data_IF_344720239599
#
_entry.id   IF_344720239599
#
_cell.length_a   1.000
_cell.length_b   1.000
_cell.length_c   1.000
_cell.angle_alpha   90.00
_cell.angle_beta   90.00
_cell.angle_gamma   90.00
#
_symmetry.space_group_name_H-M   'P 1'
#
loop_
_entity.id
_entity.type
_entity.pdbx_description
1 polymer ?
#
# COMPACT_ATOMS: atom_id res chain seq x y z
N UNK A 1 20.70 -23.65 16.22
CA UNK A 1 19.79 -22.97 17.36
C UNK A 1 19.45 -21.88 17.17
N UNK A 2 18.15 -21.48 16.81
CA UNK A 2 17.57 -20.32 16.40
C UNK A 2 15.93 -19.90 16.95
N UNK A 3 16.41 -20.21 18.37
CA UNK A 3 14.68 -20.42 19.29
C UNK A 3 14.83 -19.27 19.64
N UNK A 4 15.66 -18.31 20.70
CA UNK A 4 15.54 -17.26 21.41
C UNK A 4 15.09 -15.90 20.48
N UNK A 5 15.05 -15.76 19.18
CA UNK A 5 14.50 -14.53 18.40
C UNK A 5 13.55 -14.22 18.13
N UNK A 6 12.98 -15.67 17.86
CA UNK A 6 11.88 -16.19 17.49
C UNK A 6 10.71 -15.69 18.65
N UNK A 7 11.26 -16.38 20.13
CA UNK A 7 10.04 -15.92 20.95
C UNK A 7 10.31 -14.61 21.43
N UNK A 8 11.46 -14.03 21.29
CA UNK A 8 11.42 -12.50 21.82
C UNK A 8 10.69 -11.56 20.92
N UNK A 9 10.48 -12.01 19.78
CA UNK A 9 9.78 -11.53 18.84
C UNK A 9 8.30 -11.61 18.66
N UNK A 10 7.82 -12.67 19.20
CA UNK A 10 6.63 -13.60 19.18
C UNK A 10 5.85 -12.71 20.32
N UNK A 11 7.01 -12.93 21.26
CA UNK A 11 6.33 -11.80 23.04
C UNK A 11 6.05 -10.38 22.45
N UNK A 12 7.36 -9.50 22.04
CA UNK A 12 7.02 -8.25 21.46
C UNK A 12 5.60 -8.22 20.45
N UNK A 13 5.23 -8.96 19.80
CA UNK A 13 4.43 -9.05 18.63
C UNK A 13 3.00 -8.98 19.88
N UNK A 14 3.06 -10.32 20.37
CA UNK A 14 1.63 -10.15 21.50
C UNK A 14 1.84 -9.24 22.67
N UNK A 15 2.73 -8.42 22.67
CA UNK A 15 2.56 -7.83 23.78
C UNK A 15 2.05 -5.94 23.05
N UNK A 16 2.45 -6.02 22.21
CA UNK A 16 2.05 -4.54 21.01
C UNK A 16 0.92 -4.95 20.76
N UNK A 17 -0.07 -6.04 20.43
CA UNK A 17 -1.50 -6.19 20.33
C UNK A 17 -2.21 -5.76 21.67
N UNK A 18 -1.36 -6.87 22.28
CA UNK A 18 -2.19 -6.17 23.97
C UNK A 18 -2.60 -5.19 24.23
N UNK A 19 -1.50 -4.12 24.33
CA UNK A 19 -1.48 -2.55 24.52
C UNK A 19 -2.35 -1.87 23.73
N UNK A 20 -2.17 -1.95 22.62
CA UNK A 20 -3.46 -1.74 21.55
C UNK A 20 -4.72 -2.13 22.09
N UNK A 21 -5.01 -3.22 21.90
CA UNK A 21 -6.59 -3.84 22.52
C UNK A 21 -6.83 -3.31 23.89
N UNK A 22 -6.01 -2.83 25.06
CA UNK A 22 -5.93 -2.20 26.30
C UNK A 22 -6.35 -0.87 26.00
N UNK A 23 -5.72 0.00 24.87
CA UNK A 23 -5.77 1.38 24.57
C UNK A 23 -7.42 1.58 24.11
N UNK A 24 -7.64 0.59 22.70
CA UNK A 24 -8.94 0.90 22.66
C UNK A 24 -10.01 0.43 23.27
N UNK A 25 -9.73 -0.42 24.29
CA UNK A 25 -11.19 -0.53 25.43
C UNK A 25 -11.29 0.62 26.23
N UNK A 26 -9.85 1.18 26.94
CA UNK A 26 -10.27 2.23 27.56
C UNK A 26 -10.73 3.56 27.23
N UNK A 27 -9.81 3.81 25.78
CA UNK A 27 -10.91 5.15 25.11
C UNK A 27 -12.14 4.48 24.39
N UNK A 28 -12.97 3.30 24.71
CA UNK A 28 -13.80 3.12 23.78
C UNK A 28 -15.37 4.03 23.99
N UNK A 29 -15.53 4.24 25.12
CA UNK A 29 -16.60 5.11 25.04
C UNK A 29 -16.64 6.77 24.04
N UNK A 30 -15.35 7.08 24.06
CA UNK A 30 -14.78 8.14 23.49
C UNK A 30 -15.18 7.99 21.89
N UNK A 31 -14.05 7.23 21.77
CA UNK A 31 -14.11 6.53 20.52
C UNK A 31 -15.28 6.49 19.65
N UNK A 32 -16.29 5.54 20.37
CA UNK A 32 -17.15 5.24 19.91
C UNK A 32 -18.90 6.55 19.81
N UNK A 33 -18.62 7.22 20.39
CA UNK A 33 -19.27 8.65 20.39
C UNK A 33 -18.70 9.45 19.22
N UNK A 34 -17.52 9.64 18.52
CA UNK A 34 -16.75 9.93 17.49
C UNK A 34 -17.38 9.19 16.08
N UNK A 35 -17.08 7.91 16.59
CA UNK A 35 -17.37 7.20 15.54
C UNK A 35 -19.32 6.86 15.22
N UNK A 36 -20.04 7.45 15.79
CA UNK A 36 -21.18 7.47 15.80
C UNK A 36 -21.84 8.98 15.23
N UNK A 37 -20.92 9.84 14.86
CA UNK A 37 -20.93 10.98 14.22
C UNK A 37 -20.37 10.88 12.86
N UNK A 38 -19.18 9.97 12.61
CA UNK A 38 -18.64 9.34 11.65
C UNK A 38 -19.01 8.56 10.49
N UNK A 39 -20.29 8.19 10.67
CA UNK A 39 -20.65 6.28 10.32
C UNK A 39 -20.79 6.66 8.93
N UNK A 40 -21.25 7.92 8.25
CA UNK A 40 -21.24 8.33 6.71
C UNK A 40 -19.72 8.44 6.33
N UNK A 41 -18.72 8.89 7.20
CA UNK A 41 -17.92 9.21 7.41
C UNK A 41 -16.73 7.53 6.84
N UNK A 42 -16.94 7.25 7.59
CA UNK A 42 -16.48 5.48 7.75
C UNK A 42 -16.91 4.88 6.34
N UNK A 43 -18.21 4.75 6.21
CA UNK A 43 -18.76 3.98 5.24
C UNK A 43 -18.26 4.11 3.54
N UNK A 44 -18.33 5.57 3.43
CA UNK A 44 -17.55 6.19 2.02
C UNK A 44 -15.87 5.74 2.04
N UNK A 45 -15.29 5.99 3.30
CA UNK A 45 -13.48 5.51 3.06
C UNK A 45 -13.69 3.95 3.23
N UNK A 46 -14.23 2.60 2.94
CA UNK A 46 -14.87 1.85 2.88
C UNK A 46 -14.80 1.60 1.44
N UNK A 47 -16.10 2.11 0.96
CA UNK A 47 -15.81 2.31 -0.65
C UNK A 47 -14.52 2.52 -1.47
N UNK A 48 -13.96 4.25 -1.34
CA UNK A 48 -12.79 4.34 -1.62
C UNK A 48 -11.79 3.32 -1.41
N UNK A 49 -11.71 2.78 -0.25
CA UNK A 49 -10.93 1.91 -0.17
C UNK A 49 -11.08 0.18 -0.68
N UNK A 50 -12.45 -0.09 -1.23
CA UNK A 50 -12.27 -0.97 -1.81
C UNK A 50 -11.80 -0.95 -3.19
N UNK A 51 -12.38 0.90 -3.74
CA UNK A 51 -11.98 1.25 -5.54
C UNK A 51 -11.12 1.16 -5.34
N UNK A 52 -9.43 1.63 -4.37
CA UNK A 52 -8.38 0.92 -4.65
C UNK A 52 -7.68 0.01 -4.63
N UNK A 53 -8.14 -1.03 -3.86
CA UNK A 53 -7.70 -2.68 -3.53
C UNK A 53 -8.07 -3.08 -5.12
N UNK A 54 -9.29 -2.60 -5.95
CA UNK A 54 -9.99 -3.10 -7.02
C UNK A 54 -8.72 -1.88 -8.22
N UNK A 55 -8.02 -1.02 -7.77
CA UNK A 55 -7.52 -0.70 -8.97
C UNK A 55 -6.02 -0.88 -8.72
N UNK A 56 -5.32 -1.56 -7.58
CA UNK A 56 -4.31 -1.87 -7.11
C UNK A 56 -4.20 -3.63 -7.97
N UNK A 57 -5.38 -4.30 -7.96
CA UNK A 57 -5.61 -5.61 -8.60
C UNK A 57 -5.59 -5.40 -10.08
N UNK A 58 -6.15 -4.81 -10.83
CA UNK A 58 -5.87 -4.30 -12.24
C UNK A 58 -4.40 -3.90 -12.51
N UNK A 59 -4.24 -3.21 -11.69
CA UNK A 59 -2.43 -2.80 -11.88
C UNK A 59 -1.96 -4.10 -11.45
N UNK A 60 -1.66 -5.04 -10.93
CA UNK A 60 -1.05 -5.82 -10.67
C UNK A 60 -0.64 -6.90 -11.61
N UNK A 61 -2.08 -7.09 -12.19
CA UNK A 61 -2.51 -8.27 -13.70
C UNK A 61 -1.56 -7.61 -14.47
N UNK A 62 -1.97 -6.48 -14.73
CA UNK A 62 -1.38 -5.26 -16.08
C UNK A 62 0.23 -5.78 -15.70
N UNK A 63 1.22 -5.79 -14.98
CA UNK A 63 2.58 -5.65 -14.66
C UNK A 63 3.08 -7.57 -14.27
N UNK A 64 1.77 -8.23 -14.25
CA UNK A 64 2.08 -9.51 -14.53
C UNK A 64 2.40 -10.38 -15.63
N UNK A 65 1.78 -9.36 -17.28
CA UNK A 65 1.76 -9.74 -18.36
C UNK A 65 1.45 -11.40 -18.93
N UNK A 66 0.86 -12.15 -17.91
CA UNK A 66 0.15 -12.69 -18.27
C UNK A 66 -1.46 -12.72 -18.87
N UNK A 67 -1.52 -13.33 -20.32
CA UNK A 67 -2.84 -12.97 -20.70
C UNK A 67 -4.34 -13.20 -19.97
N UNK A 68 -5.43 -13.60 -21.11
CA UNK A 68 -6.30 -13.76 -20.12
C UNK A 68 -6.87 -14.81 -19.24
N UNK A 69 -6.10 -15.69 -18.94
CA UNK A 69 -5.73 -17.16 -17.77
C UNK A 69 -6.19 -16.80 -16.58
N UNK A 70 -6.09 -15.43 -15.48
CA UNK A 70 -6.12 -14.88 -14.98
C UNK A 70 -7.80 -14.14 -14.96
N UNK A 71 -8.99 -14.50 -14.03
CA UNK A 71 -9.75 -13.68 -13.81
C UNK A 71 -9.94 -12.93 -13.06
N UNK A 72 -9.98 -11.67 -13.23
CA UNK A 72 -9.89 -9.89 -12.23
C UNK A 72 -10.62 -10.51 -11.08
N UNK A 73 -12.27 -10.52 -10.85
CA UNK A 73 -12.60 -10.85 -9.95
C UNK A 73 -12.28 -11.73 -9.12
N UNK A 74 -12.01 -12.83 -9.33
CA UNK A 74 -11.11 -14.28 -8.30
C UNK A 74 -10.21 -13.20 -7.60
N UNK A 75 -9.07 -12.87 -8.48
CA UNK A 75 -7.77 -12.41 -8.42
C UNK A 75 -8.09 -10.66 -6.87
N UNK A 76 -9.07 -10.23 -7.23
CA UNK A 76 -9.43 -9.44 -6.28
C UNK A 76 -9.69 -10.01 -4.89
N UNK A 77 -10.16 -11.03 -5.08
CA UNK A 77 -10.84 -11.52 -3.67
C UNK A 77 -9.29 -11.94 -3.23
N UNK A 78 -8.58 -13.09 -3.76
CA UNK A 78 -7.45 -12.95 -3.18
C UNK A 78 -6.28 -11.92 -3.05
N UNK A 79 -6.12 -10.80 -3.60
CA UNK A 79 -6.12 -9.51 -3.33
C UNK A 79 -6.27 -9.13 -2.07
N UNK A 80 -7.88 -9.00 -1.44
CA UNK A 80 -8.40 -8.64 -0.42
C UNK A 80 -7.53 -9.85 0.89
N UNK A 81 -8.16 -10.82 0.76
CA UNK A 81 -7.35 -11.87 1.22
C UNK A 81 -5.99 -12.01 1.57
N UNK A 82 -5.36 -11.46 0.56
CA UNK A 82 -3.45 -10.72 0.97
C UNK A 82 -3.49 -9.69 1.81
N UNK A 83 -4.52 -9.10 1.76
CA UNK A 83 -4.33 -7.96 2.41
C UNK A 83 -4.63 -8.07 3.79
N UNK A 84 -5.81 -8.97 4.33
CA UNK A 84 -5.98 -9.52 5.33
C UNK A 84 -4.81 -10.08 6.29
N UNK A 85 -4.34 -11.05 5.01
CA UNK A 85 -3.23 -11.99 5.71
C UNK A 85 -1.72 -10.46 6.22
N UNK A 86 -1.58 -9.63 5.43
CA UNK A 86 -1.01 -8.97 6.58
C UNK A 86 -1.03 -8.31 7.35
N UNK A 87 -2.81 -8.04 8.07
CA UNK A 87 -2.36 -8.12 9.16
C UNK A 87 -2.40 -8.59 9.87
N UNK A 88 -1.98 -9.84 10.06
CA UNK A 88 -1.73 -11.25 10.98
C UNK A 88 -1.05 -11.27 10.93
N UNK A 89 0.34 -11.21 10.39
CA UNK A 89 1.53 -11.79 10.30
C UNK A 89 2.56 -10.57 9.32
N UNK A 90 3.96 -10.74 10.20
CA UNK A 90 4.84 -9.82 9.79
C UNK A 90 5.48 -9.82 8.59
N UNK A 91 6.29 -8.98 7.56
CA UNK A 91 7.02 -9.10 6.88
C UNK A 91 6.27 -9.47 5.41
N UNK A 92 5.03 -9.05 5.29
CA UNK A 92 3.98 -8.84 4.19
C UNK A 92 3.51 -10.32 3.90
N UNK A 93 2.88 -11.34 4.17
CA UNK A 93 2.74 -12.77 3.74
C UNK A 93 1.79 -12.49 3.05
N UNK A 94 1.09 -11.34 2.73
CA UNK A 94 0.18 -11.47 1.16
C UNK A 94 0.93 -11.76 -0.03
N UNK A 95 2.22 -11.39 0.09
CA UNK A 95 2.87 -11.53 -0.88
C UNK A 95 3.02 -13.18 -1.75
N UNK A 96 2.92 -13.94 -0.65
CA UNK A 96 3.27 -15.26 -1.07
C UNK A 96 1.78 -15.95 -0.72
N UNK A 97 0.68 -15.18 -0.40
CA UNK A 97 -0.33 -15.85 -0.49
C UNK A 97 -0.85 -15.58 -1.87
N UNK A 98 -0.53 -14.18 -2.74
CA UNK A 98 -0.96 -13.97 -4.47
C UNK A 98 -0.11 -14.72 -4.85
N UNK A 99 1.04 -15.05 -4.90
CA UNK A 99 2.11 -16.31 -5.55
C UNK A 99 1.99 -17.49 -5.48
N UNK A 100 1.48 -17.95 -4.43
CA UNK A 100 0.90 -19.40 -4.03
C UNK A 100 -0.14 -19.71 -4.67
N UNK A 101 -1.20 -18.48 -5.35
CA UNK A 101 -2.46 -18.55 -5.74
C UNK A 101 -2.15 -18.80 -7.01
N UNK A 102 -1.41 -17.82 -7.82
CA UNK A 102 -1.05 -17.47 -8.56
C UNK A 102 -0.72 -18.71 -9.51
N UNK A 103 0.31 -19.26 -8.49
CA UNK A 103 1.28 -21.06 -9.65
C UNK A 103 0.06 -22.18 -8.92
N UNK A 104 -0.82 -21.93 -8.45
CA UNK A 104 -1.84 -22.73 -8.88
C UNK A 104 -2.84 -22.74 -9.74
N UNK A 105 -2.73 -21.05 -10.60
CA UNK A 105 -3.35 -20.92 -11.86
C UNK A 105 -2.10 -21.60 -12.90
N UNK A 106 -1.34 -22.23 -12.43
CA UNK A 106 -0.35 -21.82 -14.02
C UNK A 106 0.32 -21.06 -14.61
N UNK A 107 0.76 -20.17 -12.76
CA UNK A 107 1.21 -18.92 -13.26
C UNK A 107 2.65 -19.16 -12.90
N UNK A 108 4.01 -19.23 -13.37
CA UNK A 108 5.33 -19.27 -12.74
C UNK A 108 5.60 -18.02 -11.53
N UNK A 109 5.68 -18.54 -10.30
CA UNK A 109 6.37 -18.27 -9.13
C UNK A 109 6.91 -17.28 -9.78
N UNK A 110 8.12 -17.20 -10.50
CA UNK A 110 8.48 -15.79 -11.09
C UNK A 110 8.34 -14.92 -11.32
N UNK A 111 7.45 -15.32 -12.27
CA UNK A 111 6.58 -14.03 -13.20
C UNK A 111 5.87 -13.24 -11.81
N UNK A 112 5.36 -14.04 -10.89
CA UNK A 112 4.97 -13.28 -9.97
C UNK A 112 5.15 -12.33 -9.13
N UNK A 113 6.37 -13.02 -8.63
CA UNK A 113 7.66 -11.85 -7.85
C UNK A 113 8.12 -10.78 -8.93
N UNK A 114 8.06 -10.88 -10.11
CA UNK A 114 8.43 -10.03 -11.04
C UNK A 114 7.20 -8.91 -10.69
N UNK A 115 5.97 -9.70 -10.97
CA UNK A 115 5.06 -8.43 -11.26
C UNK A 115 4.95 -7.62 -9.78
N UNK A 116 5.03 -8.44 -8.72
CA UNK A 116 5.24 -7.68 -7.03
C UNK A 116 6.61 -6.48 -7.41
N UNK A 117 7.67 -6.94 -8.10
CA UNK A 117 8.54 -5.72 -8.00
C UNK A 117 8.55 -4.84 -8.53
N UNK A 118 8.19 -4.85 -10.08
CA UNK A 118 7.15 -3.72 -10.72
C UNK A 118 6.47 -2.80 -10.03
N UNK A 119 5.31 -3.36 -9.30
CA UNK A 119 4.39 -2.26 -8.70
C UNK A 119 4.79 -1.85 -7.63
N UNK A 120 6.04 -2.41 -6.76
CA UNK A 120 6.80 -1.51 -5.68
C UNK A 120 7.75 -0.68 -6.14
N UNK A 121 8.47 -1.00 -7.52
CA UNK A 121 9.40 -0.24 -7.79
C UNK A 121 8.63 1.19 -8.40
N UNK A 122 7.37 0.90 -9.16
CA UNK A 122 6.48 1.91 -9.41
C UNK A 122 5.99 2.65 -8.83
N UNK A 123 5.37 2.26 -7.86
CA UNK A 123 4.82 2.58 -6.40
C UNK A 123 5.76 3.68 -6.02
N UNK A 124 7.04 2.92 -5.47
CA UNK A 124 8.37 3.99 -5.11
C UNK A 124 8.98 5.41 -5.77
N UNK A 125 8.66 4.82 -7.22
CA UNK A 125 8.51 6.21 -8.28
C UNK A 125 7.52 7.21 -8.28
N UNK A 126 7.04 6.79 -8.35
CA UNK A 126 5.47 7.57 -8.43
C UNK A 126 4.97 8.69 -6.68
N UNK A 127 5.91 7.49 -5.57
CA UNK A 127 5.59 8.12 -4.66
C UNK A 127 6.57 9.76 -3.95
N UNK A 128 7.59 9.15 -4.89
CA UNK A 128 8.98 10.86 -5.03
C UNK A 128 8.44 11.92 -5.94
N UNK A 129 7.56 11.87 -6.83
CA UNK A 129 7.33 12.78 -7.51
C UNK A 129 6.08 13.21 -6.90
N UNK A 130 4.89 12.26 -6.36
CA UNK A 130 3.80 12.57 -5.51
C UNK A 130 4.34 13.57 -4.30
N UNK A 131 5.19 13.07 -3.74
CA UNK A 131 6.00 13.84 -2.53
C UNK A 131 6.36 15.42 -2.81
N UNK A 132 7.21 15.42 -4.12
CA UNK A 132 7.51 16.91 -4.35
C UNK A 132 5.98 17.68 -5.18
N UNK A 133 5.53 17.32 -5.98
CA UNK A 133 3.94 17.72 -6.34
C UNK A 133 3.56 18.02 -4.59
N UNK A 134 2.95 17.44 -3.99
CA UNK A 134 2.32 17.11 -2.79
C UNK A 134 2.81 18.67 -1.91
N UNK A 135 4.14 18.62 -1.61
CA UNK A 135 4.95 19.79 -0.78
C UNK A 135 5.01 20.98 -2.04
N UNK A 136 4.81 21.11 -3.22
CA UNK A 136 4.71 22.64 -3.68
C UNK A 136 3.32 22.76 -3.82
N UNK A 137 2.10 21.91 -3.53
CA UNK A 137 0.97 22.52 -3.06
C UNK A 137 0.63 22.50 -1.90
N UNK A 138 1.34 22.46 -0.67
CA UNK A 138 1.48 23.26 0.38
C UNK A 138 1.32 24.86 0.53
N UNK A 139 2.09 24.98 -0.71
CA UNK A 139 2.78 26.98 -0.33
C UNK A 139 3.79 27.32 0.38
N UNK A 140 3.95 26.14 1.46
CA UNK A 140 5.10 26.54 2.49
C UNK A 140 6.46 26.65 1.63
N UNK A 141 6.97 27.77 1.61
CA UNK A 141 7.79 28.06 1.63
C UNK A 141 9.54 26.83 1.92
N UNK A 142 9.34 25.96 3.31
CA UNK A 142 10.03 25.27 3.06
C UNK A 142 9.93 23.74 2.60
N UNK A 143 8.65 23.63 2.30
CA UNK A 143 8.67 22.48 1.69
C UNK A 143 9.42 22.59 -0.34
N UNK A 144 9.62 23.22 -0.46
CA UNK A 144 10.32 23.87 -2.11
C UNK A 144 11.79 23.32 -2.67
N UNK A 145 12.89 23.25 -0.97
CA UNK A 145 14.20 22.72 -1.34
C UNK A 145 13.60 21.15 -1.56
N UNK A 146 13.36 20.31 -0.14
CA UNK A 146 13.12 19.01 -0.68
C UNK A 146 11.88 18.93 -1.79
N UNK A 147 11.14 19.90 -2.04
CA UNK A 147 10.53 18.89 -3.68
C UNK A 147 11.23 19.51 -4.94
N UNK A 148 11.97 20.22 -4.76
CA UNK A 148 13.25 20.25 -5.67
C UNK A 148 13.95 18.76 -5.89
N UNK A 149 14.45 18.18 -4.83
CA UNK A 149 15.41 17.24 -4.30
C UNK A 149 14.69 16.12 -4.90
N UNK A 150 13.95 15.72 -4.46
CA UNK A 150 12.89 14.43 -4.52
C UNK A 150 12.30 14.65 -6.62
N UNK A 151 12.21 15.88 -6.86
CA UNK A 151 12.17 15.80 -7.81
C UNK A 151 13.27 14.99 -8.77
N UNK A 152 14.78 16.02 -8.75
CA UNK A 152 15.75 15.71 -9.43
C UNK A 152 15.85 14.26 -9.15
N UNK A 153 15.97 13.08 -7.99
CA UNK A 153 15.53 12.50 -7.51
C UNK A 153 15.13 11.60 -8.30
N UNK A 154 13.81 11.85 -8.93
CA UNK A 154 12.71 11.01 -9.70
C UNK A 154 12.94 11.19 -11.19
N UNK A 155 13.99 12.20 -11.80
CA UNK A 155 14.60 12.67 -12.58
C UNK A 155 15.91 11.30 -13.18
N UNK A 156 16.81 11.20 -11.70
CA UNK A 156 17.81 10.90 -11.78
C UNK A 156 17.39 9.14 -11.91
N UNK A 157 16.40 8.83 -11.00
CA UNK A 157 16.12 7.53 -11.17
C UNK A 157 15.64 6.98 -12.57
N UNK A 158 14.65 7.79 -13.35
CA UNK A 158 14.37 7.25 -14.57
C UNK A 158 15.84 7.45 -15.49
N UNK A 159 17.16 8.46 -15.23
CA UNK A 159 17.62 8.42 -16.16
C UNK A 159 18.70 6.96 -16.15
N UNK A 160 19.18 6.69 -14.77
CA UNK A 160 19.48 6.13 -14.26
C UNK A 160 19.02 4.12 -14.77
N UNK A 161 17.61 4.53 -14.61
CA UNK A 161 16.96 2.83 -14.95
C UNK A 161 17.83 2.54 -17.23
N UNK A 162 17.48 4.13 -17.34
CA UNK A 162 17.82 3.68 -18.99
C UNK A 162 19.15 3.37 -19.18
N UNK A 163 20.08 4.25 -18.27
CA UNK A 163 21.46 3.48 -18.08
C UNK A 163 21.65 2.67 -18.10
N UNK A 164 21.55 1.49 -16.69
CA UNK A 164 21.04 0.45 -16.25
C UNK A 164 21.04 -0.61 -17.34
N UNK A 165 20.05 -0.38 -18.35
CA UNK A 165 19.30 -1.30 -19.48
C UNK A 165 20.31 -1.26 -20.48
N UNK A 166 21.04 0.07 -20.62
CA UNK A 166 21.74 0.27 -21.93
C UNK A 166 23.02 -0.40 -21.46
N UNK A 167 23.63 -0.52 -20.25
CA UNK A 167 24.70 -1.17 -19.65
C UNK A 167 24.56 -2.59 -19.39
N UNK A 168 23.89 -3.35 -18.90
CA UNK A 168 22.90 -4.82 -19.03
C UNK A 168 23.38 -5.41 -20.14
N UNK A 169 22.71 -4.73 -21.69
CA UNK A 169 22.82 -4.73 -23.35
C UNK A 169 23.82 -4.90 -23.87
N UNK A 170 25.03 -3.91 -22.90
CA UNK A 170 26.55 -4.13 -23.29
C UNK A 170 26.92 -5.57 -23.01
N UNK A 171 26.64 -6.08 -21.84
CA UNK A 171 27.23 -7.34 -20.95
C UNK A 171 27.08 -8.41 -21.62
N UNK A 172 28.24 -8.84 -22.29
CA UNK A 172 28.13 -9.76 -23.27
C UNK A 172 28.68 -11.29 -22.54
N UNK A 173 29.74 -10.87 -21.62
CA UNK A 173 30.22 -12.32 -20.94
C UNK A 173 30.50 -11.68 -19.57
N UNK A 174 30.48 -12.91 -18.37
CA UNK A 174 30.40 -14.56 -18.64
C UNK A 174 28.56 -15.15 -18.97
N UNK A 175 28.58 -16.56 -19.23
CA UNK A 175 27.31 -16.82 -19.38
C UNK A 175 26.77 -17.20 -17.86
N UNK A 176 27.52 -17.27 -16.82
CA UNK A 176 26.57 -17.22 -15.38
C UNK A 176 26.03 -15.93 -15.40
N UNK A 177 26.55 -14.65 -15.40
CA UNK A 177 25.84 -13.33 -15.36
C UNK A 177 24.54 -13.42 -16.77
N UNK A 178 24.64 -14.12 -17.77
CA UNK A 178 23.62 -14.30 -18.46
C UNK A 178 22.10 -14.67 -18.11
N UNK A 179 21.94 -15.61 -17.09
CA UNK A 179 20.74 -15.22 -16.60
C UNK A 179 20.06 -14.59 -15.44
N UNK A 180 21.52 -14.13 -14.85
CA UNK A 180 21.28 -12.90 -13.91
C UNK A 180 20.30 -11.59 -14.67
N UNK A 181 21.51 -11.19 -15.87
CA UNK A 181 20.89 -10.69 -16.84
C UNK A 181 19.61 -10.53 -17.18
N UNK A 182 19.15 -11.36 -17.72
CA UNK A 182 17.65 -12.23 -18.16
C UNK A 182 16.85 -11.80 -17.15
N UNK A 183 17.17 -11.70 -16.06
CA UNK A 183 16.04 -11.32 -14.60
C UNK A 183 16.01 -10.08 -14.56
N UNK A 184 16.95 -9.33 -14.42
CA UNK A 184 17.45 -7.85 -14.16
C UNK A 184 16.83 -7.02 -15.58
N UNK A 185 17.22 -7.79 -16.47
CA UNK A 185 16.50 -7.01 -17.70
C UNK A 185 14.73 -7.24 -17.61
N UNK A 186 14.17 -7.99 -17.42
CA UNK A 186 12.68 -8.47 -17.07
C UNK A 186 12.70 -7.58 -15.92
N UNK A 187 12.62 -7.22 -14.94
CA UNK A 187 12.80 -6.60 -13.56
C UNK A 187 12.86 -5.04 -14.43
N UNK A 188 13.37 -4.76 -14.94
CA UNK A 188 13.31 -3.42 -15.49
C UNK A 188 12.33 -2.49 -16.77
N UNK A 189 12.33 -3.41 -17.31
CA UNK A 189 11.91 -3.40 -18.59
C UNK A 189 10.50 -3.74 -18.78
N UNK A 190 9.55 -4.12 -17.59
CA UNK A 190 8.03 -4.57 -17.41
C UNK A 190 7.71 -3.34 -17.24
N UNK A 191 7.51 -2.08 -16.67
CA UNK A 191 6.78 -1.09 -16.25
C UNK A 191 6.29 -0.21 -17.44
N UNK A 192 5.05 -0.86 -17.48
CA UNK A 192 4.05 -0.18 -18.81
C UNK A 192 3.61 1.52 -18.05
N UNK A 193 2.97 2.11 -19.48
CA UNK A 193 2.27 3.55 -18.97
C UNK A 193 0.94 3.21 -18.25
N UNK A 194 0.37 2.20 -18.55
CA UNK A 194 -1.10 1.35 -18.05
C UNK A 194 -0.61 1.75 -16.83
N UNK A 195 0.00 0.70 -16.37
CA UNK A 195 0.32 -0.04 -15.03
C UNK A 195 0.85 1.54 -14.34
N UNK A 196 1.69 2.30 -14.60
CA UNK A 196 2.08 4.16 -14.17
C UNK A 196 0.59 4.75 -14.01
N UNK A 197 -0.26 4.73 -15.08
CA UNK A 197 -1.72 5.05 -14.60
C UNK A 197 -2.47 4.86 -13.73
N UNK A 198 -2.15 2.95 -13.28
CA UNK A 198 -2.81 2.28 -12.26
C UNK A 198 -2.15 3.13 -10.51
N UNK A 199 -1.13 3.08 -10.67
CA UNK A 199 0.05 3.81 -9.23
C UNK A 199 -0.57 5.11 -9.47
N UNK A 200 -1.14 5.64 -10.03
CA UNK A 200 -1.22 7.49 -10.12
C UNK A 200 -2.42 7.41 -9.76
N UNK A 201 -3.64 6.27 -10.08
CA UNK A 201 -5.09 6.46 -9.72
C UNK A 201 -4.83 6.42 -8.37
N UNK A 202 -3.96 5.12 -7.57
CA UNK A 202 -4.21 4.26 -6.19
C UNK A 202 -3.91 5.42 -5.59
N UNK A 203 -2.87 6.53 -5.48
CA UNK A 203 -2.25 7.49 -4.83
C UNK A 203 -3.41 9.07 -4.50
N UNK A 204 -4.04 8.61 -6.34
CA UNK A 204 -5.14 10.09 -6.09
C UNK A 204 -6.53 9.59 -4.91
N UNK A 205 -6.46 8.06 -5.65
CA UNK A 205 -7.67 7.53 -4.14
C UNK A 205 -7.38 7.54 -2.82
N UNK A 206 -5.94 7.27 -2.66
CA UNK A 206 -5.40 7.40 -1.20
C UNK A 206 -5.60 8.78 -0.66
N UNK A 207 -5.42 9.67 -1.56
CA UNK A 207 -5.14 10.98 -1.26
C UNK A 207 -6.82 11.79 -1.27
N UNK A 208 -7.74 11.73 -2.18
CA UNK A 208 -8.97 11.94 -1.93
C UNK A 208 -9.64 10.86 -0.29
N UNK A 209 -8.90 9.77 0.00
CA UNK A 209 -9.84 9.34 1.12
C UNK A 209 -9.13 9.85 2.50
N UNK A 210 -8.08 10.62 2.48
CA UNK A 210 -7.14 11.10 3.39
C UNK A 210 -7.88 12.38 3.19
N UNK A 211 -7.85 13.84 2.52
CA UNK A 211 -8.52 14.35 2.28
C UNK A 211 -9.98 14.72 2.94
N UNK A 212 -10.76 13.85 2.37
CA UNK A 212 -11.74 13.86 2.62
C UNK A 212 -12.08 13.13 4.38
N UNK A 213 -11.87 12.47 4.68
CA UNK A 213 -11.48 11.73 5.91
C UNK A 213 -11.42 13.00 7.07
N UNK A 214 -10.27 13.53 6.81
CA UNK A 214 -9.83 14.54 7.88
C UNK A 214 -10.80 15.92 7.92
N UNK A 215 -10.82 15.91 6.59
CA UNK A 215 -12.03 17.64 6.65
C UNK A 215 -13.38 17.05 7.34
N UNK A 216 -13.94 15.74 7.11
CA UNK A 216 -14.67 15.61 8.34
C UNK A 216 -14.67 15.34 9.20
N UNK A 217 -13.11 14.75 9.94
CA UNK A 217 -13.09 15.27 11.53
C UNK A 217 -12.40 16.73 12.16
N UNK A 218 -12.91 17.55 11.34
CA UNK A 218 -12.74 19.12 11.80
C UNK A 218 -11.39 19.57 11.07
N UNK A 219 -10.27 18.60 10.41
CA UNK A 219 -8.59 19.13 10.25
C UNK A 219 -8.92 19.94 8.82
N UNK A 220 -8.23 20.91 9.48
CA UNK A 220 -7.90 21.53 8.01
C UNK A 220 -6.58 21.27 7.18
N UNK A 221 -7.16 20.75 6.81
CA UNK A 221 -5.65 19.63 5.57
C UNK A 221 -5.88 20.07 4.28
N UNK A 222 -5.03 20.82 3.42
CA UNK A 222 -4.99 21.21 2.06
C UNK A 222 -5.08 19.69 1.08
N UNK A 223 -5.01 19.75 0.42
CA UNK A 223 -4.98 18.67 -0.92
C UNK A 223 -3.41 18.34 -0.90
N UNK A 224 -2.70 19.12 -0.40
CA UNK A 224 -0.89 18.95 -0.79
C UNK A 224 -0.79 17.98 0.31
N UNK A 225 -0.71 18.82 1.77
CA UNK A 225 -0.39 17.85 2.74
C UNK A 225 -1.25 16.22 3.01
N UNK A 226 -2.43 16.05 2.25
CA UNK A 226 -3.00 14.68 1.86
C UNK A 226 -2.82 13.93 1.23
N UNK A 227 -1.88 14.79 0.19
CA UNK A 227 -0.66 13.50 -0.74
C UNK A 227 0.20 13.46 -0.22
N UNK A 228 0.96 14.35 0.46
CA UNK A 228 1.84 14.13 1.34
C UNK A 228 2.01 12.76 2.15
N UNK A 229 1.00 12.60 3.16
CA UNK A 229 0.59 11.82 3.81
C UNK A 229 0.07 10.49 3.26
N UNK A 230 -0.58 10.63 2.28
CA UNK A 230 -0.59 9.44 1.29
C UNK A 230 0.66 8.73 0.42
N UNK A 231 1.61 9.49 0.29
CA UNK A 231 2.82 9.14 0.08
C UNK A 231 3.30 8.23 1.18
N UNK A 232 3.90 9.02 2.20
CA UNK A 232 4.31 8.40 3.67
C UNK A 232 3.31 7.12 3.74
N UNK A 233 2.28 7.34 3.64
CA UNK A 233 1.95 5.74 3.89
C UNK A 233 1.68 4.37 3.45
N UNK A 234 1.97 4.58 1.85
CA UNK A 234 2.76 3.97 0.79
C UNK A 234 3.79 3.67 1.02
N UNK A 235 4.92 4.52 1.48
CA UNK A 235 6.03 3.93 1.36
C UNK A 235 6.40 3.42 2.56
N UNK A 236 6.03 3.80 3.74
CA UNK A 236 5.80 3.34 4.87
C UNK A 236 5.29 2.11 4.65
N UNK A 237 4.08 1.40 4.07
CA UNK A 237 3.83 0.12 3.89
C UNK A 237 4.35 -0.44 3.13
N UNK A 238 5.47 -0.27 2.33
CA UNK A 238 6.81 -1.44 1.70
C UNK A 238 7.68 -1.88 3.01
N UNK A 239 8.09 -1.22 4.04
CA UNK A 239 9.07 -1.39 4.96
C UNK A 239 8.13 -2.60 6.05
N UNK A 240 7.07 -2.91 5.84
CA UNK A 240 6.46 -3.13 6.99
C UNK A 240 6.73 -4.13 7.60
N UNK A 241 7.36 -4.36 8.45
CA UNK A 241 7.98 -5.28 9.66
C UNK A 241 7.10 -6.12 10.57
N UNK A 242 6.02 -4.95 10.89
CA UNK A 242 4.84 -5.34 12.22
C UNK A 242 3.73 -5.76 10.85
N UNK A 243 3.17 -6.45 11.74
CA UNK A 243 1.50 -7.07 11.29
C UNK A 243 1.05 -5.91 10.77
N UNK A 244 -0.01 -5.94 9.62
CA UNK A 244 -0.40 -4.72 9.50
C UNK A 244 0.29 -3.39 9.25
N UNK A 245 1.22 -3.09 9.67
CA UNK A 245 2.71 -1.89 9.68
C UNK A 245 1.70 -1.25 11.06
N UNK A 246 1.34 -2.08 11.84
CA UNK A 246 0.90 -1.34 13.27
C UNK A 246 1.48 -0.78 14.08
N UNK A 247 1.11 0.35 14.51
CA UNK A 247 1.69 1.48 15.17
C UNK A 247 2.20 2.55 14.15
N UNK A 248 2.99 2.24 12.96
CA UNK A 248 3.66 3.39 11.80
C UNK A 248 2.30 3.85 11.02
N UNK A 249 1.46 3.31 10.87
CA UNK A 249 0.82 3.76 10.32
C UNK A 249 -0.48 4.57 10.53
N UNK A 250 -0.81 4.09 12.08
CA UNK A 250 -1.30 5.16 13.20
C UNK A 250 -0.49 6.23 13.56
N UNK A 251 0.85 5.72 13.88
CA UNK A 251 1.54 7.48 13.99
C UNK A 251 1.86 8.47 12.76
N UNK A 252 1.80 7.41 11.81
CA UNK A 252 1.61 8.61 10.88
C UNK A 252 -0.08 9.52 10.66
N UNK A 253 -0.94 9.13 10.84
CA UNK A 253 -2.40 9.51 10.64
C UNK A 253 -2.66 10.56 12.36
N UNK A 254 -1.59 9.97 13.10
CA UNK A 254 -1.96 10.42 14.53
C UNK A 254 -1.34 11.77 14.23
N UNK A 255 0.21 11.62 14.34
CA UNK A 255 0.67 13.08 13.67
C UNK A 255 0.71 13.72 12.37
N UNK A 256 -0.01 13.60 11.39
CA UNK A 256 -0.80 14.15 10.52
C UNK A 256 -2.10 14.93 11.09
N UNK A 257 -2.58 14.06 11.83
CA UNK A 257 -4.52 14.96 12.27
C UNK A 257 -3.83 15.93 13.18
N UNK A 258 -3.09 15.46 14.57
CA UNK A 258 -2.66 16.39 15.52
C UNK A 258 -2.15 17.73 14.58
N UNK A 259 -0.97 17.47 14.03
CA UNK A 259 -0.41 18.87 13.29
C UNK A 259 -1.84 20.20 12.41
N UNK A 260 -2.54 18.86 12.02
CA UNK A 260 -3.31 19.79 11.28
C UNK A 260 -4.63 20.30 12.66
N UNK A 261 -4.44 20.44 13.81
CA UNK A 261 -5.32 20.99 15.12
C UNK A 261 -6.17 19.91 15.82
N UNK A 262 -6.28 18.22 15.01
CA UNK A 262 -7.36 17.74 15.84
C UNK A 262 -6.38 17.46 17.51
N UNK A 263 -7.28 17.15 18.26
CA UNK A 263 -7.26 16.32 19.82
C UNK A 263 -6.72 14.61 19.32
N UNK A 264 -6.08 14.66 20.89
CA UNK A 264 -5.56 13.12 20.67
C UNK A 264 -6.64 11.73 20.47
N UNK A 265 -7.49 12.20 20.99
CA UNK A 265 -8.88 11.39 20.90
C UNK A 265 -9.36 11.17 19.81
N UNK A 266 -9.40 12.80 19.29
CA UNK A 266 -9.97 12.99 17.88
C UNK A 266 -9.04 12.09 16.37
N UNK A 267 -7.71 12.19 16.71
CA UNK A 267 -6.55 11.56 15.66
C UNK A 267 -6.58 10.25 15.98
N UNK A 268 -6.86 9.49 17.41
CA UNK A 268 -6.60 8.33 17.57
C UNK A 268 -7.65 7.60 16.92
N UNK A 269 -8.89 7.85 17.16
CA UNK A 269 -10.10 7.46 16.01
C UNK A 269 -10.41 7.79 14.76
N UNK A 270 -9.75 8.81 14.19
CA UNK A 270 -9.05 8.81 12.88
C UNK A 270 -8.66 7.83 12.37
N UNK A 271 -6.95 7.56 13.30
CA UNK A 271 -6.27 6.67 12.53
C UNK A 271 -7.10 5.10 12.71
N UNK A 272 -7.41 4.59 13.44
CA UNK A 272 -8.41 3.35 13.99
C UNK A 272 -9.74 3.26 12.98
N UNK A 273 -10.18 4.51 12.77
CA UNK A 273 -11.48 4.42 11.11
C UNK A 273 -10.65 4.45 10.25
N UNK A 274 -9.62 4.60 9.82
CA UNK A 274 -9.27 4.33 8.23
C UNK A 274 -8.43 2.70 8.04
N UNK A 275 -7.69 2.34 9.54
CA UNK A 275 -7.83 1.26 9.57
C UNK A 275 -8.51 0.14 9.56
N UNK A 276 -9.58 0.15 10.34
CA UNK A 276 -11.09 -0.32 10.42
C UNK A 276 -11.67 -0.58 8.91
N UNK A 277 -11.54 0.52 8.22
CA UNK A 277 -12.35 0.92 7.31
C UNK A 277 -11.64 0.26 6.32
N UNK A 278 -9.95 -0.06 5.65
CA UNK A 278 -9.08 -0.77 5.24
C UNK A 278 -9.21 -2.46 5.37
N UNK A 279 -9.52 -3.02 6.35
CA UNK A 279 -10.05 -4.50 7.03
C UNK A 279 -11.70 -5.00 6.42
N UNK A 280 -12.30 -4.01 6.79
CA UNK A 280 -13.42 -3.90 5.93
C UNK A 280 -14.29 -3.94 4.83
N UNK A 281 -13.18 -3.26 4.07
CA UNK A 281 -13.05 -3.41 2.80
C UNK A 281 -12.26 -4.16 1.85
N UNK A 282 -11.40 -5.12 2.63
CA UNK A 282 -11.15 -6.25 2.33
C UNK A 282 -11.92 -7.25 2.60
N UNK A 283 -12.50 -7.14 3.60
CA UNK A 283 -13.34 -8.36 4.67
C UNK A 283 -14.62 -8.59 3.21
N UNK A 284 -15.32 -7.26 3.09
CA UNK A 284 -16.38 -7.13 1.97
C UNK A 284 -16.12 -7.75 0.48
N UNK A 285 -14.98 -7.14 0.29
CA UNK A 285 -14.60 -7.76 -1.26
C UNK A 285 -14.14 -9.16 -1.07
N UNK A 286 -13.64 -9.77 -0.34
CA UNK A 286 -13.35 -11.35 -0.24
C UNK A 286 -14.65 -11.70 -0.11
N UNK A 287 -15.55 -11.43 0.95
CA UNK A 287 -16.54 -12.63 0.94
C UNK A 287 -18.03 -11.74 -0.33
N UNK A 288 -17.62 -10.76 -1.42
CA UNK A 288 -18.53 -10.64 -2.75
C UNK A 288 -18.30 -12.08 -3.73
N UNK A 289 -16.87 -12.87 -3.41
CA UNK A 289 -16.80 -13.79 -4.03
C UNK A 289 -17.40 -15.27 -3.59
N UNK A 290 -18.08 -15.00 -2.49
CA UNK A 290 -18.52 -16.89 -1.70
C UNK A 290 -20.05 -16.70 -2.50
N UNK A 291 -20.88 -15.64 -2.91
CA UNK A 291 -22.34 -16.04 -3.37
C UNK A 291 -22.62 -16.11 -4.91
N UNK A 292 -21.63 -16.62 -5.26
CA UNK A 292 -21.95 -17.29 -6.37
C UNK A 292 -22.08 -19.08 -6.15
N UNK A 293 -22.93 -19.61 -5.83
CA UNK A 293 -23.78 -20.97 -6.55
C UNK A 293 -22.99 -21.15 -8.06
N UNK A 294 -22.55 -22.41 -7.75
CA UNK A 294 -22.27 -23.34 -8.60
C UNK A 294 -23.28 -23.15 -9.63
N UNK A 295 -23.07 -23.07 -10.84
CA UNK A 295 -24.36 -23.75 -11.85
C UNK A 295 -23.29 -23.29 -13.40
N UNK A 296 -22.52 -24.12 -13.33
CA UNK A 296 -21.76 -25.10 -14.98
C UNK A 296 -21.66 -26.49 -14.39
N UNK A 297 -23.34 -26.78 -15.20
CA UNK A 297 -23.22 -28.29 -15.66
C UNK A 297 -23.01 -27.97 -17.19
#
# INVERSE_FOLDING_TARGET
MNRPWRVVRNVAYFALVVVAIVLVVHWWPELAAIWRKQALTFVGAIVIMMCGTLVQTRNFLVFLNVGHSVRFWRFAQVWALSSLANYVAPLQPGIAVRVAWLARCGVNVSEGLLATWRQLVASVWISLVGLAVGLLLTGDSRGRWPALFLGVAWVAIYLLRSLCLRLLDRWTRPAWLAHRKQLLQRAATGIVSSGLAGVVTQYVLGTLVLYWVYGRFGADIGIGQALVLTCLVYVSSMISVLPGNLGVVEAIYMFGGHGFGLSVAETGALALLLRVSNVASSVLLALCGVVKPSREG
#
